data_IF_147029083212
#
_entry.id   IF_147029083212
#
_cell.length_a   1.000
_cell.length_b   1.000
_cell.length_c   1.000
_cell.angle_alpha   90.00
_cell.angle_beta   90.00
_cell.angle_gamma   90.00
#
_symmetry.space_group_name_H-M   'P 1'
#
loop_
_entity.id
_entity.type
_entity.pdbx_description
1 polymer ?
#
# COMPACT_ATOMS: atom_id res chain seq x y z
N UNK A 1 13.88 -3.41 -22.60
CA UNK A 1 14.19 -2.10 -21.45
C UNK A 1 13.83 -3.68 -20.37
N UNK A 2 13.83 -3.69 -19.53
CA UNK A 2 12.97 -4.40 -18.15
C UNK A 2 11.72 -3.70 -17.49
N UNK A 3 10.98 -4.05 -17.80
CA UNK A 3 10.18 -3.19 -17.16
C UNK A 3 9.74 -2.77 -16.09
N UNK A 4 9.53 -1.15 -15.73
CA UNK A 4 10.12 -0.66 -14.07
C UNK A 4 8.84 -0.36 -13.42
N UNK A 5 8.34 -0.69 -12.39
CA UNK A 5 7.15 -0.39 -11.86
C UNK A 5 6.74 1.56 -11.50
N UNK A 6 6.31 2.18 -11.76
CA UNK A 6 5.60 3.37 -12.18
C UNK A 6 5.65 3.53 -10.43
N UNK A 7 6.84 4.44 -9.94
CA UNK A 7 6.44 5.00 -8.56
C UNK A 7 5.68 6.02 -8.12
N UNK A 8 5.69 6.35 -7.03
CA UNK A 8 4.83 7.88 -6.44
C UNK A 8 5.64 8.96 -6.86
N UNK A 9 5.45 10.14 -7.60
CA UNK A 9 6.64 10.86 -8.05
C UNK A 9 7.15 11.41 -6.58
N UNK A 10 6.81 11.07 -5.96
CA UNK A 10 7.77 11.55 -4.05
C UNK A 10 8.73 10.59 -3.69
N UNK A 11 8.98 9.78 -4.75
CA UNK A 11 9.31 7.91 -4.08
C UNK A 11 10.62 7.81 -4.97
N UNK A 12 12.02 7.70 -4.66
CA UNK A 12 12.78 7.61 -5.75
C UNK A 12 14.10 7.17 -5.13
N UNK A 13 15.02 5.94 -5.80
CA UNK A 13 16.46 6.38 -5.04
C UNK A 13 17.18 7.44 -4.42
N UNK A 14 17.64 7.08 -3.79
CA UNK A 14 18.56 8.06 -3.15
C UNK A 14 19.67 8.04 -4.26
N UNK A 15 20.53 9.17 -4.31
CA UNK A 15 21.65 9.33 -5.10
C UNK A 15 22.69 8.74 -4.04
N UNK A 16 23.96 8.70 -4.56
CA UNK A 16 25.36 8.11 -4.14
C UNK A 16 25.47 8.98 -2.68
N UNK A 17 25.25 10.41 -3.03
CA UNK A 17 25.55 11.39 -1.95
C UNK A 17 24.66 11.83 -0.88
N UNK A 18 23.63 10.80 -0.82
CA UNK A 18 22.19 11.51 0.05
C UNK A 18 22.11 10.30 1.23
N UNK A 19 23.31 8.91 1.16
CA UNK A 19 23.51 8.15 1.99
C UNK A 19 24.71 8.12 2.79
N UNK A 20 24.94 7.51 3.81
CA UNK A 20 26.09 7.23 4.73
C UNK A 20 26.84 6.38 3.94
N UNK A 21 28.14 6.69 3.06
CA UNK A 21 29.03 5.55 2.57
C UNK A 21 29.87 4.29 3.56
N UNK A 22 28.71 3.77 3.65
CA UNK A 22 29.53 2.33 4.04
C UNK A 22 28.60 1.30 3.49
N UNK A 23 29.94 0.22 3.43
CA UNK A 23 29.80 -1.01 2.87
C UNK A 23 28.28 -1.46 2.55
N UNK A 24 27.50 -1.55 3.67
CA UNK A 24 26.31 -2.20 3.83
C UNK A 24 24.95 -1.16 2.70
N UNK A 25 24.79 0.18 3.04
CA UNK A 25 24.17 0.77 2.47
C UNK A 25 24.64 0.57 1.28
N UNK A 26 25.81 0.67 0.11
CA UNK A 26 26.36 0.79 -1.04
C UNK A 26 25.91 -0.27 -1.64
N UNK A 27 26.34 -1.40 -1.12
CA UNK A 27 25.70 -2.91 -1.60
C UNK A 27 24.04 -2.78 -1.91
N UNK A 28 23.43 -2.54 -0.85
CA UNK A 28 21.77 -2.53 -0.64
C UNK A 28 21.49 -1.49 -2.35
N UNK A 29 22.16 -0.30 -2.46
CA UNK A 29 22.04 0.08 -3.53
C UNK A 29 22.37 -0.42 -4.74
N UNK A 30 23.39 -0.92 -5.17
CA UNK A 30 23.53 -1.88 -5.77
C UNK A 30 23.01 -3.17 -6.77
N UNK A 31 22.00 -3.54 -5.14
CA UNK A 31 21.22 -4.66 -5.41
C UNK A 31 19.66 -4.29 -5.77
N UNK A 32 19.29 -3.28 -5.79
CA UNK A 32 18.58 -2.60 -6.32
C UNK A 32 18.25 -2.13 -7.64
N UNK A 33 19.11 -1.87 -8.27
CA UNK A 33 19.63 -1.71 -9.76
C UNK A 33 18.97 -3.11 -10.52
N UNK A 34 19.23 -4.27 -9.97
CA UNK A 34 19.30 -5.51 -9.99
C UNK A 34 17.64 -5.97 -9.92
N UNK A 35 17.30 -5.33 -8.90
CA UNK A 35 16.04 -5.96 -8.05
C UNK A 35 14.93 -5.99 -9.03
N UNK A 36 14.08 -6.59 -8.66
CA UNK A 36 12.82 -7.54 -9.69
C UNK A 36 11.38 -6.86 -8.95
N UNK A 37 11.55 -5.06 -8.98
CA UNK A 37 10.43 -4.35 -8.74
C UNK A 37 9.88 -4.12 -9.91
N UNK A 38 8.90 -4.93 -10.32
CA UNK A 38 7.52 -4.98 -11.31
C UNK A 38 6.00 -5.00 -11.19
N UNK A 39 5.59 -4.75 -11.70
CA UNK A 39 4.13 -4.88 -11.31
C UNK A 39 3.48 -6.47 -11.38
N UNK A 40 3.10 -6.84 -10.58
CA UNK A 40 2.91 -8.56 -9.82
C UNK A 40 2.22 -8.65 -8.35
N UNK A 41 2.48 -9.85 -8.08
CA UNK A 41 2.16 -9.87 -6.66
C UNK A 41 2.85 -11.18 -6.23
N UNK A 42 2.74 -11.50 -4.96
CA UNK A 42 2.88 -12.60 -4.00
C UNK A 42 2.05 -13.34 -2.91
N UNK A 43 1.98 -14.39 -3.41
CA UNK A 43 0.82 -15.04 -2.24
C UNK A 43 1.85 -15.63 -1.47
N UNK A 44 1.74 -14.95 0.41
CA UNK A 44 2.19 -15.80 1.42
C UNK A 44 1.56 -16.44 1.76
N UNK A 45 1.86 -17.83 2.55
CA UNK A 45 0.64 -18.80 3.25
C UNK A 45 0.59 -17.88 5.03
N UNK A 46 -0.10 -18.05 5.29
CA UNK A 46 -0.89 -18.00 6.46
C UNK A 46 0.65 -18.06 7.83
N UNK A 47 0.59 -19.48 7.72
CA UNK A 47 1.22 -20.37 8.43
C UNK A 47 2.89 -19.45 8.67
N UNK A 48 3.16 -18.69 7.88
CA UNK A 48 4.45 -18.02 8.65
C UNK A 48 4.73 -16.86 9.25
N UNK A 49 3.77 -17.20 10.14
CA UNK A 49 3.40 -15.51 11.19
C UNK A 49 2.84 -16.27 12.43
N UNK A 50 3.50 -16.43 13.19
CA UNK A 50 2.90 -17.44 14.23
C UNK A 50 1.88 -16.21 14.97
N UNK A 51 1.79 -14.87 15.20
CA UNK A 51 1.38 -13.83 15.46
C UNK A 51 0.00 -14.01 14.98
N UNK A 52 -0.23 -14.15 13.61
CA UNK A 52 -1.52 -14.37 12.70
C UNK A 52 -2.14 -15.60 12.51
N UNK A 53 -1.67 -16.55 13.40
CA UNK A 53 -2.26 -18.16 13.84
C UNK A 53 -3.42 -18.15 14.10
N UNK A 54 -4.35 -16.74 14.98
CA UNK A 54 -5.78 -16.70 15.26
C UNK A 54 -6.46 -15.98 14.39
N UNK A 55 -6.10 -15.52 13.49
CA UNK A 55 -6.61 -14.10 12.95
C UNK A 55 -7.46 -15.00 11.61
N UNK A 56 -8.68 -14.45 11.43
CA UNK A 56 -9.69 -15.42 10.69
C UNK A 56 -9.54 -14.33 8.78
N UNK A 57 -8.28 -14.46 8.53
CA UNK A 57 -7.97 -14.72 7.10
C UNK A 57 -7.10 -15.89 6.42
N UNK A 58 -7.66 -16.32 4.81
CA UNK A 58 -7.12 -17.60 4.60
C UNK A 58 -6.14 -17.44 3.82
N UNK A 59 -5.05 -16.54 3.13
CA UNK A 59 -3.97 -15.78 2.41
C UNK A 59 -3.47 -14.30 2.64
N UNK A 60 -2.61 -14.20 2.39
CA UNK A 60 -1.76 -12.71 2.63
C UNK A 60 -1.54 -12.48 1.42
N UNK A 61 -1.37 -11.26 0.54
CA UNK A 61 -0.48 -11.05 -0.77
C UNK A 61 -0.11 -10.07 -0.53
N UNK A 62 0.71 -9.53 -1.06
CA UNK A 62 1.67 -8.20 -1.65
C UNK A 62 1.56 -7.62 -3.01
N UNK A 63 1.53 -7.04 -3.37
CA UNK A 63 0.86 -6.67 -4.48
C UNK A 63 1.67 -4.95 -5.34
N UNK A 64 2.68 -5.20 -5.94
CA UNK A 64 3.00 -3.69 -6.85
C UNK A 64 2.59 -3.57 -8.13
N UNK A 65 1.75 -2.52 -8.03
CA UNK A 65 1.87 -1.79 -9.26
C UNK A 65 1.55 -0.63 -9.70
N UNK A 66 1.46 0.07 -10.69
CA UNK A 66 1.86 1.15 -11.07
C UNK A 66 1.07 2.46 -10.42
N UNK A 67 1.84 2.84 -10.20
CA UNK A 67 0.68 4.15 -9.09
C UNK A 67 -0.09 4.58 -10.27
N UNK A 68 -0.16 5.26 -11.01
CA UNK A 68 -1.20 5.68 -11.85
C UNK A 68 -2.32 4.58 -11.77
N UNK A 69 -2.21 3.48 -11.42
CA UNK A 69 -3.52 2.13 -11.53
C UNK A 69 -3.63 1.99 -10.29
N UNK A 70 -2.68 2.23 -8.73
CA UNK A 70 -2.92 1.80 -7.43
C UNK A 70 -4.55 2.13 -7.01
N UNK A 71 -4.94 3.32 -7.46
CA UNK A 71 -6.13 3.76 -6.69
C UNK A 71 -7.47 2.80 -6.77
N UNK A 72 -7.29 2.64 -9.01
CA UNK A 72 -8.31 1.71 -8.46
C UNK A 72 -8.39 -0.01 -8.65
N UNK A 73 -6.90 -0.49 -8.33
CA UNK A 73 -6.79 -1.65 -7.72
C UNK A 73 -7.24 -1.56 -6.56
N UNK A 74 -6.87 -0.76 -5.25
CA UNK A 74 -8.03 -0.22 -4.34
C UNK A 74 -9.49 -0.40 -4.35
N UNK A 75 -9.82 0.15 -4.83
CA UNK A 75 -11.90 0.14 -5.65
C UNK A 75 -11.71 -1.31 -5.78
N UNK A 76 -10.79 -2.05 -6.62
CA UNK A 76 -11.71 -3.62 -6.97
C UNK A 76 -11.39 -3.82 -5.77
N UNK A 77 -10.24 -4.20 -5.29
CA UNK A 77 -9.98 -5.57 -3.83
C UNK A 77 -11.22 -4.77 -2.84
N UNK A 78 -11.43 -3.35 -2.70
CA UNK A 78 -12.68 -3.34 -1.73
C UNK A 78 -13.86 -3.55 -2.06
N UNK A 79 -14.35 -4.60 -2.79
CA UNK A 79 -15.16 -5.11 -3.24
C UNK A 79 -15.21 -6.65 -2.55
N UNK A 80 -14.25 -7.10 -1.94
CA UNK A 80 -14.01 -8.63 -1.59
C UNK A 80 -14.05 -7.71 0.32
N UNK A 81 -14.30 -6.44 0.57
CA UNK A 81 -14.72 -6.23 1.88
C UNK A 81 -16.56 -6.04 1.93
N UNK A 82 -16.83 -6.27 3.44
CA UNK A 82 -18.10 -5.64 3.57
C UNK A 82 -19.12 -4.72 3.26
N UNK A 83 -20.31 -4.02 3.34
CA UNK A 83 -20.97 -2.63 3.36
C UNK A 83 -20.13 -1.76 4.67
N UNK A 84 -19.73 -2.38 5.90
CA UNK A 84 -19.44 -1.75 6.94
C UNK A 84 -17.77 -1.72 7.22
N UNK A 85 -16.81 -0.86 7.16
CA UNK A 85 -14.82 -0.74 7.00
C UNK A 85 -14.71 0.09 8.08
N UNK A 86 -13.84 -0.11 8.67
CA UNK A 86 -12.78 1.11 9.25
C UNK A 86 -11.54 1.60 8.53
N UNK A 87 -11.73 2.53 8.32
CA UNK A 87 -10.38 2.99 7.72
C UNK A 87 -9.18 2.94 8.66
N UNK A 88 -8.26 2.53 7.85
CA UNK A 88 -6.46 2.37 8.56
C UNK A 88 -6.12 3.70 8.07
N UNK A 89 -5.62 5.09 8.85
CA UNK A 89 -4.37 5.38 8.35
C UNK A 89 -3.76 6.38 9.39
N UNK A 90 -2.59 6.54 8.98
CA UNK A 90 -1.62 7.65 9.72
C UNK A 90 -0.19 7.95 8.63
N UNK A 91 0.05 9.52 10.09
CA UNK A 91 1.27 9.68 9.37
C UNK A 91 2.62 7.98 9.31
N UNK A 92 2.49 8.42 8.40
CA UNK A 92 4.12 6.89 7.97
C UNK A 92 5.48 7.02 9.32
N UNK A 93 5.80 5.97 9.40
CA UNK A 93 6.53 5.73 10.86
C UNK A 93 5.56 6.24 12.35
N UNK A 94 4.13 6.17 12.40
CA UNK A 94 3.82 6.27 13.49
C UNK A 94 2.75 4.81 13.35
N UNK A 95 1.91 4.78 14.58
CA UNK A 95 1.13 3.24 15.09
C UNK A 95 -0.10 3.68 14.24
N UNK A 96 -0.58 3.07 13.46
CA UNK A 96 -1.94 2.67 12.67
C UNK A 96 -3.04 3.40 13.29
N UNK A 97 -3.65 4.24 12.93
CA UNK A 97 -4.93 4.65 13.43
C UNK A 97 -5.78 3.80 12.77
N UNK A 98 -7.34 3.26 13.89
CA UNK A 98 -8.45 2.86 12.99
C UNK A 98 -9.87 3.20 13.53
N UNK A 99 -10.01 3.57 12.59
CA UNK A 99 -11.17 4.76 12.57
C UNK A 99 -12.53 3.93 12.78
N UNK A 100 -13.23 4.48 13.35
CA UNK A 100 -15.15 4.05 13.48
C UNK A 100 -15.23 2.93 11.97
N UNK A 101 -16.44 1.98 12.37
CA UNK A 101 -16.63 1.08 11.60
C UNK A 101 -17.71 2.80 10.62
N UNK A 102 -17.96 2.57 9.68
CA UNK A 102 -18.76 2.87 8.25
C UNK A 102 -19.40 2.64 7.11
N UNK A 103 -20.14 3.27 6.74
CA UNK A 103 -20.63 3.10 5.24
C UNK A 103 -19.29 2.78 4.04
N UNK A 104 -18.85 1.37 3.65
CA UNK A 104 -17.79 1.65 2.40
C UNK A 104 -17.76 3.18 1.69
N UNK A 105 -18.80 2.76 1.28
CA UNK A 105 -19.50 3.70 0.20
C UNK A 105 -19.00 4.98 0.59
N UNK A 106 -19.71 5.37 1.73
CA UNK A 106 -19.09 7.04 1.92
C UNK A 106 -17.37 6.90 2.32
N UNK A 107 -16.92 5.87 2.95
CA UNK A 107 -15.18 5.68 3.64
C UNK A 107 -14.57 5.86 1.86
N UNK A 108 -14.94 5.28 0.81
CA UNK A 108 -14.62 5.40 -0.56
C UNK A 108 -15.18 6.60 -1.03
N UNK A 109 -15.99 7.14 -1.08
CA UNK A 109 -16.27 8.41 -1.66
C UNK A 109 -15.33 9.48 -0.98
N UNK A 110 -15.49 9.46 0.41
CA UNK A 110 -14.61 10.70 1.25
C UNK A 110 -13.04 10.71 0.68
N UNK A 111 -12.39 9.11 0.44
CA UNK A 111 -11.05 8.98 -0.13
C UNK A 111 -11.01 9.59 -1.23
N UNK A 112 -11.60 9.05 -1.96
CA UNK A 112 -11.56 9.92 -3.58
C UNK A 112 -11.45 11.20 -3.81
N UNK A 113 -11.87 12.10 -2.87
CA UNK A 113 -11.46 13.07 -2.75
C UNK A 113 -9.98 13.58 -2.93
N UNK A 114 -9.21 12.78 -1.72
CA UNK A 114 -7.89 12.97 -1.44
C UNK A 114 -7.22 12.07 -2.25
N UNK A 115 -7.81 11.45 -3.89
CA UNK A 115 -6.87 9.97 -4.12
C UNK A 115 -5.83 10.53 -4.61
N UNK A 116 -4.94 11.98 -5.22
CA UNK A 116 -3.58 12.18 -5.13
C UNK A 116 -2.86 11.94 -4.36
N UNK A 117 -3.11 12.47 -3.18
CA UNK A 117 -2.44 12.18 -1.86
C UNK A 117 -2.24 11.00 -1.44
N UNK A 118 -3.34 10.04 -1.38
CA UNK A 118 -3.60 9.02 -0.37
C UNK A 118 -2.28 8.17 -1.45
N UNK A 119 -2.70 8.03 -2.83
CA UNK A 119 -1.79 7.36 -3.93
C UNK A 119 -0.39 8.25 -4.01
N UNK A 120 0.15 9.28 -3.82
CA UNK A 120 1.38 9.90 -4.37
C UNK A 120 1.87 10.16 -3.02
N UNK A 121 1.50 10.46 -1.81
CA UNK A 121 2.23 11.49 -0.64
C UNK A 121 2.67 10.37 0.17
N UNK A 122 4.34 9.75 0.06
CA UNK A 122 4.60 8.76 0.83
C UNK A 122 4.95 9.24 2.54
N UNK A 123 4.39 10.31 3.14
CA UNK A 123 3.96 10.55 4.46
C UNK A 123 2.36 9.74 4.62
N UNK A 124 1.62 9.10 4.37
CA UNK A 124 0.25 8.58 4.64
C UNK A 124 0.60 7.18 4.18
N UNK A 125 0.05 6.80 5.01
CA UNK A 125 -0.14 5.41 4.75
C UNK A 125 -1.84 4.94 4.82
N UNK A 126 -2.54 4.54 4.51
CA UNK A 126 -4.19 4.14 4.46
C UNK A 126 -4.45 2.41 4.24
N UNK A 127 -5.54 2.52 3.63
CA UNK A 127 -6.32 1.32 4.07
C UNK A 127 -7.58 1.22 4.94
N UNK A 128 -8.32 0.42 4.57
CA UNK A 128 -9.56 -0.30 4.85
C UNK A 128 -9.34 -1.65 5.21
N UNK A 129 -10.43 -1.89 6.99
CA UNK A 129 -10.33 -3.37 7.79
C UNK A 129 -11.76 -3.51 7.50
N UNK A 130 -12.04 -5.39 7.28
CA UNK A 130 -13.47 -5.34 8.04
C UNK A 130 -12.76 -6.33 8.86
N UNK A 131 -12.88 -6.67 10.45
CA UNK A 131 -12.09 -7.90 11.11
C UNK A 131 -13.57 -7.95 11.77
N UNK A 132 -14.12 -9.49 12.30
CA UNK A 132 -15.17 -10.24 12.93
C UNK A 132 -14.63 -11.02 13.25
N UNK A 133 -15.35 -12.31 14.26
CA UNK A 133 -14.93 -13.40 14.78
C UNK A 133 -14.90 -14.63 13.50
N UNK A 134 -15.12 -14.17 12.74
CA UNK A 134 -15.07 -15.10 11.47
C UNK A 134 -14.30 -14.81 10.47
N UNK A 135 -14.25 -13.61 9.99
CA UNK A 135 -13.34 -13.16 9.56
C UNK A 135 -12.62 -11.74 9.17
N UNK A 136 -10.84 -11.75 8.61
CA UNK A 136 -10.32 -10.70 8.53
C UNK A 136 -10.18 -10.42 6.64
N UNK A 137 -10.23 -9.26 6.48
CA UNK A 137 -10.39 -8.89 5.42
C UNK A 137 -9.86 -7.20 5.05
N UNK A 138 -8.59 -7.09 4.63
CA UNK A 138 -7.75 -5.78 4.85
C UNK A 138 -6.65 -5.58 3.73
N UNK A 139 -7.37 -4.44 3.66
CA UNK A 139 -6.53 -3.47 2.59
C UNK A 139 -5.46 -2.67 3.23
N UNK A 140 -4.07 -2.69 2.74
CA UNK A 140 -3.40 -1.81 3.58
C UNK A 140 -2.62 -1.52 2.30
N UNK A 141 -2.15 -0.24 2.62
CA UNK A 141 -1.20 0.67 1.37
C UNK A 141 -0.44 1.13 2.06
N UNK A 142 1.19 0.67 2.39
CA UNK A 142 2.05 1.71 3.45
C UNK A 142 2.26 2.81 2.55
N UNK A 143 3.98 3.78 3.15
CA UNK A 143 4.07 4.57 2.44
C UNK A 143 5.24 4.30 1.67
N UNK A 144 5.16 3.17 1.31
CA UNK A 144 6.24 3.02 -0.50
C UNK A 144 5.26 2.11 -1.48
N UNK A 145 3.84 2.69 -1.14
CA UNK A 145 2.72 2.45 -2.12
C UNK A 145 2.58 0.91 -3.36
N UNK A 146 2.34 0.15 -2.32
CA UNK A 146 2.17 -1.07 -3.26
C UNK A 146 1.32 -1.43 -1.84
N UNK A 147 0.30 -3.01 -2.52
CA UNK A 147 -0.95 -3.04 -1.57
C UNK A 147 -0.48 -4.17 -0.52
N UNK A 148 -0.51 -4.63 0.55
CA UNK A 148 -0.91 -5.30 1.38
C UNK A 148 -2.55 -5.85 1.62
N UNK A 149 -2.71 -6.75 1.06
CA UNK A 149 -3.88 -7.59 1.28
C UNK A 149 -3.93 -8.86 2.30
N UNK A 150 -5.19 -8.83 2.84
CA UNK A 150 -5.06 -9.88 3.36
C UNK A 150 -6.91 -10.49 3.28
N UNK A 151 -6.83 -11.57 3.01
CA UNK A 151 -8.19 -12.12 2.10
C UNK A 151 -8.85 -13.33 2.72
N UNK A 152 -10.37 -13.33 2.41
CA UNK A 152 -10.56 -14.62 2.79
C UNK A 152 -11.12 -15.24 1.26
N UNK A 153 -11.15 -15.08 0.13
CA UNK A 153 -11.71 -15.87 -1.21
C UNK A 153 -10.27 -15.04 -2.03
N UNK A 154 -9.55 -16.31 -2.00
CA UNK A 154 -8.51 -16.32 -3.29
C UNK A 154 -8.98 -16.32 -4.85
N UNK A 155 -9.83 -17.24 -4.77
CA UNK A 155 -10.18 -17.03 -6.44
C UNK A 155 -10.58 -15.94 -6.92
N UNK A 156 -11.62 -15.25 -5.98
CA UNK A 156 -12.14 -13.86 -6.04
C UNK A 156 -11.12 -12.72 -6.39
N UNK A 157 -10.39 -13.09 -5.42
CA UNK A 157 -8.73 -12.29 -5.70
C UNK A 157 -7.71 -12.51 -6.78
N UNK A 158 -7.70 -13.55 -7.06
CA UNK A 158 -7.17 -14.27 -8.23
C UNK A 158 -7.22 -13.74 -9.66
N UNK A 159 -8.47 -13.24 -9.73
CA UNK A 159 -9.99 -12.63 -10.93
C UNK A 159 -9.49 -11.43 -10.48
N UNK A 160 -9.42 -10.49 -9.94
CA UNK A 160 -9.00 -8.87 -9.82
C UNK A 160 -7.48 -8.77 -10.32
N UNK A 161 -6.72 -9.84 -9.85
CA UNK A 161 -4.98 -9.71 -10.65
C UNK A 161 -5.38 -9.75 -11.99
N UNK A 162 -5.99 -11.02 -12.21
CA UNK A 162 -6.11 -11.18 -14.04
C UNK A 162 -6.67 -9.65 -14.45
N UNK A 163 -7.64 -9.19 -14.15
CA UNK A 163 -7.95 -7.83 -14.93
C UNK A 163 -7.27 -7.54 -14.88
N UNK A 164 -6.23 -6.85 -13.78
CA UNK A 164 -4.96 -5.64 -13.93
C UNK A 164 -3.93 -6.38 -14.82
N UNK A 165 -3.81 -7.11 -15.63
CA UNK A 165 -3.03 -8.37 -15.79
C UNK A 165 -1.67 -8.49 -15.23
N UNK A 166 -2.25 -8.35 -13.55
CA UNK A 166 -1.11 -9.09 -12.64
C UNK A 166 -0.76 -10.54 -12.30
N UNK A 167 0.41 -10.46 -12.78
CA UNK A 167 0.96 -12.27 -12.25
C UNK A 167 1.47 -12.43 -11.13
N UNK A 168 1.34 -13.24 -10.27
CA UNK A 168 2.42 -14.38 -9.53
C UNK A 168 3.38 -14.01 -10.02
N UNK A 169 4.54 -13.38 -9.37
CA UNK A 169 6.25 -13.20 -9.97
C UNK A 169 6.98 -14.01 -8.55
N UNK A 170 7.38 -14.85 -9.00
CA UNK A 170 8.91 -15.63 -8.08
C UNK A 170 9.59 -14.62 -7.69
N UNK A 171 10.12 -14.45 -6.56
CA UNK A 171 11.06 -13.35 -6.22
C UNK A 171 11.01 -12.40 -6.81
N UNK A 172 9.50 -11.81 -6.57
CA UNK A 172 9.46 -10.20 -6.79
C UNK A 172 9.92 -9.69 -5.39
N UNK A 173 10.12 -8.69 -5.73
CA UNK A 173 10.76 -7.52 -4.78
C UNK A 173 9.79 -5.99 -4.56
N UNK A 174 10.01 -5.59 -3.56
CA UNK A 174 9.00 -4.63 -3.15
C UNK A 174 9.95 -3.02 -2.62
N UNK A 175 9.36 -2.01 -2.82
CA UNK A 175 10.39 -0.83 -2.91
C UNK A 175 11.17 -0.40 -1.44
N UNK A 176 10.36 -0.77 -0.37
CA UNK A 176 10.87 -0.77 1.27
C UNK A 176 11.59 -1.93 1.61
N UNK A 177 11.66 -3.15 0.71
CA UNK A 177 13.12 -3.65 1.10
C UNK A 177 14.50 -3.20 0.69
N UNK A 178 14.49 -2.00 0.28
CA UNK A 178 15.47 -0.93 -0.48
C UNK A 178 15.71 0.55 0.49
N UNK A 179 16.86 0.87 0.24
CA UNK A 179 17.13 1.99 0.22
C UNK A 179 16.38 3.77 -0.56
N UNK A 180 15.50 4.45 0.19
CA UNK A 180 14.43 5.43 -0.65
C UNK A 180 14.62 6.85 -0.09
N UNK A 181 14.46 7.67 -1.10
CA UNK A 181 13.95 8.69 -0.73
C UNK A 181 12.90 9.31 -0.43
N UNK A 182 12.02 9.65 0.23
CA UNK A 182 11.19 10.67 0.39
C UNK A 182 11.26 12.09 0.17
N UNK A 183 10.01 12.45 -0.53
CA UNK A 183 10.29 14.20 -0.77
C UNK A 183 8.44 14.46 -0.56
N UNK A 184 8.37 15.89 0.06
CA UNK A 184 6.74 16.16 0.10
C UNK A 184 6.08 16.26 -1.11
N UNK A 185 4.91 16.11 -1.20
CA UNK A 185 4.00 15.97 -2.49
C UNK A 185 4.30 17.22 -3.03
N UNK A 186 3.75 18.61 -2.30
CA UNK A 186 4.06 19.72 -1.93
C UNK A 186 5.01 20.46 -2.96
N UNK A 187 6.06 19.33 -3.59
CA UNK A 187 7.42 20.01 -4.22
C UNK A 187 7.35 19.71 -5.46
N UNK A 188 6.05 19.02 -6.10
CA UNK A 188 5.59 18.67 -7.18
C UNK A 188 4.13 18.93 -7.57
N UNK A 189 3.34 19.56 -7.01
CA UNK A 189 1.88 19.57 -6.81
C UNK A 189 1.37 20.79 -6.43
N UNK A 190 0.98 21.68 -7.48
CA UNK A 190 1.00 23.00 -6.20
C UNK A 190 -1.00 23.32 -5.62
N UNK A 191 -1.29 22.30 -5.62
CA UNK A 191 -2.81 22.40 -5.74
C UNK A 191 -3.36 21.04 -4.48
N UNK A 192 -2.25 20.87 -3.53
CA UNK A 192 -2.68 19.20 -2.66
C UNK A 192 -2.87 19.66 -1.24
N UNK A 193 -3.56 18.81 -0.84
CA UNK A 193 -3.75 18.79 0.95
C UNK A 193 -2.35 18.46 2.20
N UNK A 194 -1.82 19.02 2.51
CA UNK A 194 -0.45 18.92 2.93
C UNK A 194 -0.73 17.51 4.12
N UNK A 195 0.14 16.65 4.14
CA UNK A 195 -0.48 15.36 4.80
C UNK A 195 -0.58 15.42 6.11
N UNK A 196 -0.32 16.51 6.99
CA UNK A 196 -0.67 16.44 8.20
C UNK A 196 -2.38 17.10 8.31
N UNK A 197 -2.54 18.00 7.41
CA UNK A 197 -3.84 18.65 7.41
C UNK A 197 -4.89 17.00 6.72
N UNK A 198 -4.33 16.51 5.72
CA UNK A 198 -4.98 15.22 5.68
C UNK A 198 -5.87 14.23 6.44
N UNK A 199 -4.50 14.24 7.45
CA UNK A 199 -4.54 13.29 8.44
C UNK A 199 -5.36 13.46 9.57
N UNK A 200 -5.50 15.12 9.77
CA UNK A 200 -6.71 16.28 10.27
C UNK A 200 -7.88 15.71 10.12
N UNK A 201 -8.22 15.30 9.02
CA UNK A 201 -9.13 15.75 8.00
C UNK A 201 -9.51 14.36 8.05
N UNK A 202 -9.31 12.95 8.09
CA UNK A 202 -9.16 11.90 8.60
C UNK A 202 -9.92 11.40 9.85
N UNK A 203 -8.58 11.80 10.79
CA UNK A 203 -9.79 12.03 12.00
C UNK A 203 -10.70 12.75 12.60
N UNK A 204 -11.06 14.09 11.73
CA UNK A 204 -12.43 14.44 12.24
C UNK A 204 -13.28 13.92 11.61
N UNK A 205 -13.68 13.12 10.69
CA UNK A 205 -14.34 12.42 9.75
C UNK A 205 -14.86 10.88 10.34
N UNK A 206 -13.61 10.08 10.97
CA UNK A 206 -13.98 9.00 11.16
C UNK A 206 -13.64 8.46 12.90
N UNK A 207 -13.17 9.74 13.48
CA UNK A 207 -12.77 9.63 14.88
C UNK A 207 -13.80 9.38 15.63
#
# INVERSE_FOLDING_TARGET
MKPTLELPITLRPPEMDEVPMNSSVKERLELRKTAKIVEGYKILPKDDNPEHSNLAFNFYAEINIDNSKLWNLVLELSNELPNEVSLIFNQSDSEPNYGKYSEKTHTLEFLNKYKTEITSDTFIDFGMIFHSESELIEIFVPESKYIKFWGVDQESFLKIMESFNLKEIDGIEFVDEYPKVREALRLFENNITESNELIELLKKEFE
#
